data_IF_271037590259
#
_entry.id   IF_271037590259
#
_cell.length_a   1.000
_cell.length_b   1.000
_cell.length_c   1.000
_cell.angle_alpha   90.00
_cell.angle_beta   90.00
_cell.angle_gamma   90.00
#
_symmetry.space_group_name_H-M   'P 1'
#
loop_
_entity.id
_entity.type
_entity.pdbx_description
1 polymer ?
#
# COMPACT_ATOMS: atom_id res chain seq x y z
N UNK A 1 -23.85 -1.58 -18.52
CA UNK A 1 -24.80 -2.08 -18.39
C UNK A 1 -25.46 -1.98 -16.61
N UNK A 2 -25.09 -2.05 -15.98
CA UNK A 2 -25.44 -2.17 -14.28
C UNK A 2 -25.44 -0.47 -14.09
N UNK A 3 -24.81 0.22 -14.31
CA UNK A 3 -24.95 1.69 -14.14
C UNK A 3 -26.20 2.24 -14.79
N UNK A 4 -26.52 1.53 -15.63
CA UNK A 4 -27.79 1.85 -16.25
C UNK A 4 -29.05 1.02 -15.74
N UNK A 5 -28.81 0.17 -15.43
CA UNK A 5 -29.98 -0.54 -14.92
C UNK A 5 -29.88 0.07 -13.33
N UNK A 6 -29.59 0.71 -12.72
CA UNK A 6 -29.31 1.09 -11.21
C UNK A 6 -29.22 -0.36 -10.57
N UNK A 7 -29.05 -1.26 -11.08
CA UNK A 7 -28.64 -2.28 -9.92
C UNK A 7 -27.95 -3.64 -10.78
N UNK A 8 -27.13 -4.61 -9.53
CA UNK A 8 -26.17 -5.59 -10.16
C UNK A 8 -26.77 -6.70 -10.13
N UNK A 9 -28.10 -7.49 -9.73
CA UNK A 9 -28.72 -7.82 -9.34
C UNK A 9 -29.71 -8.85 -10.93
N UNK A 10 -29.29 -8.13 -11.89
CA UNK A 10 -30.59 -7.72 -12.88
C UNK A 10 -29.58 -9.07 -14.36
N UNK A 11 -30.56 -9.88 -14.88
CA UNK A 11 -30.30 -10.37 -15.90
C UNK A 11 -30.41 -9.65 -17.28
N UNK A 12 -29.40 -9.09 -17.54
CA UNK A 12 -28.56 -8.12 -18.90
C UNK A 12 -29.43 -9.12 -20.24
N UNK A 13 -29.97 -10.48 -20.58
CA UNK A 13 -30.12 -10.69 -21.24
C UNK A 13 -31.56 -10.39 -21.86
N UNK A 14 -32.20 -10.42 -20.68
CA UNK A 14 -33.48 -10.85 -20.62
C UNK A 14 -34.30 -9.75 -19.66
N UNK A 15 -33.85 -9.09 -18.75
CA UNK A 15 -34.73 -8.30 -18.18
C UNK A 15 -34.17 -6.72 -19.12
N UNK A 16 -35.72 -6.04 -19.18
CA UNK A 16 -34.90 -4.10 -19.69
C UNK A 16 -34.05 -3.84 -18.58
N UNK A 17 -33.51 -2.71 -18.79
CA UNK A 17 -32.83 -2.22 -18.00
C UNK A 17 -33.40 -0.67 -17.82
N UNK A 18 -34.73 -0.28 -18.59
CA UNK A 18 -35.77 0.24 -17.95
C UNK A 18 -36.93 0.10 -19.27
N UNK A 19 -37.59 1.32 -19.07
CA UNK A 19 -38.54 1.44 -19.99
C UNK A 19 -38.55 2.87 -20.96
N UNK A 20 -39.12 3.18 -22.08
CA UNK A 20 -38.91 4.60 -22.53
C UNK A 20 -40.26 5.34 -22.59
N UNK A 21 -39.78 6.32 -22.97
CA UNK A 21 -41.55 7.08 -22.36
C UNK A 21 -42.40 6.84 -22.98
N UNK A 22 -42.84 5.86 -23.82
CA UNK A 22 -43.84 5.11 -24.29
C UNK A 22 -44.36 3.95 -23.15
N UNK A 23 -43.33 3.60 -22.17
CA UNK A 23 -43.68 2.60 -21.38
C UNK A 23 -43.00 1.20 -22.04
N UNK A 24 -42.55 0.92 -23.26
CA UNK A 24 -41.93 -0.24 -23.81
C UNK A 24 -40.52 -0.27 -23.06
N UNK A 25 -40.56 -1.44 -22.68
CA UNK A 25 -39.08 -2.58 -22.16
C UNK A 25 -38.43 -1.97 -22.95
N UNK A 26 -36.84 -1.57 -22.46
CA UNK A 26 -35.59 -1.16 -23.10
C UNK A 26 -34.58 -2.58 -23.03
N UNK A 27 -34.04 -3.21 -23.44
CA UNK A 27 -33.05 -4.14 -23.45
C UNK A 27 -31.54 -4.10 -23.80
N UNK A 28 -30.79 -4.24 -23.19
CA UNK A 28 -29.07 -4.04 -23.26
C UNK A 28 -28.82 -4.00 -24.75
N UNK A 29 -29.92 -5.03 -25.66
CA UNK A 29 -29.38 -4.95 -26.81
C UNK A 29 -30.00 -4.05 -27.64
N UNK A 30 -31.13 -3.34 -27.21
CA UNK A 30 -31.31 -1.81 -27.70
C UNK A 30 -30.45 -0.70 -27.72
N UNK A 31 -29.97 -0.86 -27.47
CA UNK A 31 -29.18 0.47 -27.24
C UNK A 31 -27.31 -0.06 -27.07
N UNK A 32 -26.73 -1.33 -26.67
CA UNK A 32 -25.52 -1.52 -26.72
C UNK A 32 -25.30 -1.69 -28.27
N UNK A 33 -23.96 -0.84 -28.59
CA UNK A 33 -23.41 -1.10 -30.33
C UNK A 33 -22.76 -2.13 -30.30
N UNK A 34 -23.14 -2.27 -31.93
CA UNK A 34 -22.78 -3.52 -32.61
C UNK A 34 -21.20 -3.41 -33.07
N UNK A 35 -20.27 -4.48 -33.32
CA UNK A 35 -18.92 -4.54 -33.38
C UNK A 35 -18.65 -3.78 -34.45
N UNK A 36 -19.88 -3.94 -35.31
CA UNK A 36 -19.80 -2.87 -36.66
C UNK A 36 -19.83 -1.40 -35.97
N UNK A 37 -20.75 -0.94 -36.07
CA UNK A 37 -20.59 0.58 -34.96
C UNK A 37 -19.44 1.23 -34.48
N UNK A 38 -19.12 0.28 -33.73
CA UNK A 38 -18.04 0.46 -32.78
C UNK A 38 -16.94 0.24 -33.80
N UNK A 39 -16.19 -0.31 -35.07
CA UNK A 39 -15.24 -0.45 -35.71
C UNK A 39 -15.27 0.67 -36.38
N UNK A 40 -16.25 1.65 -37.32
CA UNK A 40 -16.73 2.48 -37.60
C UNK A 40 -16.49 3.61 -37.42
N UNK A 41 -17.36 4.10 -36.10
CA UNK A 41 -16.87 4.60 -35.23
C UNK A 41 -15.26 5.18 -35.30
N UNK A 42 -14.62 4.55 -34.74
CA UNK A 42 -13.44 4.08 -34.09
C UNK A 42 -12.58 4.40 -35.71
N UNK A 43 -12.78 3.86 -36.86
CA UNK A 43 -12.06 4.28 -37.75
C UNK A 43 -12.21 5.16 -38.55
N UNK A 44 -13.76 5.92 -38.31
CA UNK A 44 -14.01 7.61 -38.36
C UNK A 44 -13.11 8.71 -37.30
N UNK A 45 -13.05 8.21 -36.36
CA UNK A 45 -12.72 9.32 -34.99
C UNK A 45 -11.24 9.16 -35.21
N UNK A 46 -10.46 8.17 -35.19
CA UNK A 46 -8.92 8.08 -35.15
C UNK A 46 -8.29 8.92 -36.28
N UNK A 47 -7.40 9.94 -36.06
CA UNK A 47 -6.79 10.73 -36.80
C UNK A 47 -5.50 10.58 -36.48
N UNK A 48 -4.67 10.74 -37.51
CA UNK A 48 -2.77 10.92 -37.21
C UNK A 48 -2.55 11.83 -36.22
N UNK A 49 -3.24 12.89 -36.08
CA UNK A 49 -3.50 14.01 -35.43
C UNK A 49 -3.11 13.91 -33.70
N UNK A 50 -4.12 12.83 -33.73
CA UNK A 50 -4.45 12.49 -32.43
C UNK A 50 -3.07 11.81 -31.66
N UNK A 51 -2.44 11.13 -32.47
CA UNK A 51 -0.96 10.74 -32.21
C UNK A 51 0.04 11.37 -32.26
N UNK A 52 -0.03 12.40 -33.27
CA UNK A 52 0.66 13.13 -33.35
C UNK A 52 0.95 14.45 -31.88
N UNK A 53 0.04 15.19 -31.66
CA UNK A 53 -0.42 15.80 -30.43
C UNK A 53 0.32 15.44 -29.48
N UNK A 54 -0.18 13.99 -28.83
CA UNK A 54 -0.11 13.49 -27.76
C UNK A 54 1.14 13.18 -27.60
N UNK A 55 2.35 12.36 -28.58
CA UNK A 55 3.48 12.06 -28.22
C UNK A 55 4.62 13.31 -28.72
N UNK A 56 4.26 14.15 -29.34
CA UNK A 56 4.84 15.71 -29.75
C UNK A 56 4.94 16.33 -27.77
N UNK A 57 4.71 16.29 -27.01
CA UNK A 57 4.54 16.53 -25.55
C UNK A 57 5.33 15.32 -24.69
N UNK A 58 5.50 13.96 -24.92
CA UNK A 58 5.81 13.04 -23.83
C UNK A 58 6.99 13.30 -23.38
N UNK A 59 8.32 14.30 -23.73
CA UNK A 59 9.61 14.01 -23.16
C UNK A 59 9.54 15.64 -22.46
N UNK A 60 8.45 16.46 -22.66
CA UNK A 60 8.68 17.68 -22.03
C UNK A 60 7.24 17.91 -20.77
N UNK A 61 6.16 17.04 -21.05
CA UNK A 61 5.38 17.06 -19.99
C UNK A 61 4.18 18.38 -20.04
N UNK A 62 3.59 18.41 -19.44
CA UNK A 62 2.55 19.05 -19.13
C UNK A 62 3.39 20.62 -17.92
N UNK A 63 2.18 21.51 -18.25
CA UNK A 63 2.70 22.64 -17.78
C UNK A 63 2.49 22.49 -15.72
N UNK A 64 2.44 21.52 -15.42
CA UNK A 64 2.58 21.21 -13.67
C UNK A 64 3.25 20.09 -13.47
N UNK A 65 3.74 19.74 -14.83
CA UNK A 65 5.50 18.98 -14.71
C UNK A 65 6.30 19.98 -15.07
N UNK A 66 6.22 20.57 -15.90
CA UNK A 66 7.04 22.17 -15.75
C UNK A 66 7.90 23.43 -14.80
N UNK A 67 6.34 23.04 -14.17
CA UNK A 67 6.44 24.06 -12.88
C UNK A 67 7.29 23.42 -11.87
N UNK A 68 7.33 22.31 -11.50
CA UNK A 68 7.74 21.34 -10.90
C UNK A 68 9.50 22.39 -10.41
N UNK A 69 9.50 22.97 -9.27
CA UNK A 69 10.68 23.46 -8.70
C UNK A 69 11.96 21.95 -8.77
N UNK A 70 12.86 22.37 -9.46
CA UNK A 70 13.95 21.35 -9.73
C UNK A 70 15.01 21.88 -8.99
N UNK A 71 16.03 21.56 -7.86
CA UNK A 71 16.78 21.79 -7.46
C UNK A 71 18.43 22.24 -8.08
N UNK A 72 18.83 23.13 -7.75
CA UNK A 72 19.66 23.97 -8.91
C UNK A 72 20.96 22.88 -8.71
N UNK A 73 21.66 22.16 -9.57
CA UNK A 73 23.02 21.28 -10.13
C UNK A 73 23.32 20.66 -8.96
N UNK A 74 22.47 20.24 -7.47
CA UNK A 74 23.33 19.45 -6.74
C UNK A 74 22.64 17.66 -7.12
N UNK A 75 23.70 17.14 -7.15
CA UNK A 75 23.57 15.91 -7.43
C UNK A 75 22.60 14.79 -6.69
N UNK A 76 22.55 15.64 -5.30
CA UNK A 76 21.82 15.10 -3.95
C UNK A 76 20.37 15.44 -3.59
N UNK A 77 19.20 14.77 -3.11
CA UNK A 77 18.06 14.78 -2.70
C UNK A 77 18.21 16.00 -1.66
N UNK A 78 18.09 17.19 -1.58
CA UNK A 78 17.67 18.30 0.18
C UNK A 78 16.37 17.39 0.56
N UNK A 79 16.72 16.54 1.82
CA UNK A 79 15.95 16.13 2.36
C UNK A 79 15.27 17.43 3.83
N UNK A 80 14.03 16.89 3.66
CA UNK A 80 13.16 17.99 5.03
C UNK A 80 13.11 17.23 5.87
N UNK A 81 14.20 17.01 7.26
CA UNK A 81 13.39 16.20 8.45
C UNK A 81 12.38 16.09 8.67
N UNK A 82 11.59 17.47 8.90
CA UNK A 82 10.49 17.67 9.29
C UNK A 82 9.06 17.10 8.31
N UNK A 83 9.54 16.40 7.16
CA UNK A 83 8.03 16.15 6.25
C UNK A 83 8.21 14.61 6.94
N UNK A 84 6.75 14.53 6.93
CA UNK A 84 6.06 12.94 7.49
C UNK A 84 5.60 12.49 6.25
N UNK A 85 6.00 12.80 5.20
CA UNK A 85 5.78 11.93 3.84
C UNK A 85 7.27 11.51 3.03
N UNK A 86 7.87 11.98 3.15
CA UNK A 86 9.28 11.45 2.63
C UNK A 86 10.82 12.06 3.45
N UNK A 87 11.16 10.44 4.03
CA UNK A 87 12.40 10.90 4.67
C UNK A 87 13.00 10.17 4.35
N UNK A 88 15.02 10.40 5.13
CA UNK A 88 15.77 10.21 4.44
C UNK A 88 15.76 8.35 5.04
N UNK A 89 15.98 7.46 4.46
CA UNK A 89 16.22 6.15 4.92
C UNK A 89 17.32 5.97 5.49
N UNK A 90 17.35 5.27 6.82
CA UNK A 90 18.46 5.17 7.61
C UNK A 90 19.55 3.54 7.08
N UNK A 91 19.35 3.30 6.18
CA UNK A 91 19.95 2.01 5.57
C UNK A 91 21.42 2.13 5.13
N UNK A 92 21.99 3.29 5.01
CA UNK A 92 23.41 3.47 4.80
C UNK A 92 24.17 3.64 6.12
N UNK A 93 23.15 4.18 7.36
CA UNK A 93 23.74 4.83 8.96
C UNK A 93 24.50 3.78 9.20
N UNK A 94 25.81 4.05 9.95
CA UNK A 94 26.97 3.34 10.27
C UNK A 94 27.07 2.13 9.60
N UNK A 95 27.31 2.20 8.12
CA UNK A 95 27.62 1.07 7.56
C UNK A 95 28.95 1.69 7.30
N UNK A 96 30.14 0.34 7.17
CA UNK A 96 31.08 0.21 6.91
C UNK A 96 31.39 -0.30 5.44
N UNK A 97 32.88 0.02 5.18
CA UNK A 97 33.22 -0.58 3.69
C UNK A 97 33.82 -1.66 4.02
N UNK A 98 34.21 -2.06 5.26
CA UNK A 98 34.01 -3.64 5.58
C UNK A 98 33.02 -4.18 6.07
N UNK A 99 32.76 -5.54 5.87
CA UNK A 99 31.42 -6.37 6.11
C UNK A 99 32.14 -6.94 7.36
N UNK A 100 31.52 -6.94 8.20
CA UNK A 100 31.87 -7.51 9.62
C UNK A 100 31.73 -8.87 9.61
N UNK A 101 32.42 -9.79 10.04
CA UNK A 101 32.50 -11.11 10.10
C UNK A 101 31.04 -11.53 10.79
N UNK A 102 30.99 -13.25 10.30
CA UNK A 102 29.47 -13.24 10.43
C UNK A 102 29.51 -13.69 12.34
N UNK A 103 28.78 -13.27 13.30
CA UNK A 103 28.25 -14.03 14.19
C UNK A 103 27.52 -14.87 14.72
N UNK A 104 27.24 -15.87 15.93
CA UNK A 104 26.03 -16.23 15.96
C UNK A 104 25.12 -14.95 17.01
N UNK A 105 23.92 -15.52 16.87
CA UNK A 105 22.77 -14.57 17.51
C UNK A 105 22.39 -15.71 18.49
N UNK A 106 22.87 -15.04 19.78
CA UNK A 106 22.59 -15.36 20.93
C UNK A 106 21.32 -14.87 21.91
N UNK A 107 20.44 -15.87 22.70
CA UNK A 107 19.62 -15.21 23.36
C UNK A 107 18.26 -14.45 22.76
N UNK A 108 18.33 -14.45 21.72
CA UNK A 108 17.08 -13.94 21.02
C UNK A 108 15.50 -14.83 21.21
N UNK A 109 14.99 -13.53 21.51
CA UNK A 109 13.80 -13.34 21.62
C UNK A 109 12.55 -13.20 20.41
N UNK A 110 11.56 -14.20 20.52
CA UNK A 110 10.49 -14.17 19.57
C UNK A 110 9.84 -13.63 19.33
N UNK A 111 9.56 -12.05 18.05
CA UNK A 111 8.75 -11.21 18.28
C UNK A 111 7.58 -12.11 17.22
N UNK A 112 7.19 -12.72 16.56
CA UNK A 112 6.12 -13.47 16.05
C UNK A 112 6.89 -14.83 16.13
N UNK A 113 5.17 -15.48 15.66
CA UNK A 113 5.46 -16.69 15.22
C UNK A 113 4.34 -17.53 14.60
N UNK A 114 4.67 -17.22 13.18
CA UNK A 114 3.73 -17.03 12.08
C UNK A 114 3.35 -18.47 11.25
N UNK A 115 2.58 -18.45 10.68
CA UNK A 115 1.99 -19.87 10.03
C UNK A 115 2.47 -19.52 8.24
N UNK A 116 2.03 -20.57 7.50
CA UNK A 116 2.56 -20.69 6.20
C UNK A 116 1.67 -19.43 5.36
N UNK A 117 2.26 -19.31 3.98
CA UNK A 117 1.50 -17.90 3.44
C UNK A 117 1.55 -16.76 3.71
N UNK A 118 2.29 -15.92 4.83
CA UNK A 118 2.61 -14.75 5.21
C UNK A 118 3.31 -13.59 4.16
N UNK A 119 2.94 -13.55 3.34
CA UNK A 119 3.47 -12.73 1.86
C UNK A 119 3.70 -11.44 2.35
N UNK A 120 4.06 -10.53 1.13
CA UNK A 120 4.58 -9.21 1.84
C UNK A 120 3.21 -8.23 2.10
N UNK A 121 1.55 -8.72 1.40
CA UNK A 121 1.04 -8.28 1.82
C UNK A 121 0.20 -8.44 3.12
N UNK A 122 0.92 -9.09 3.91
CA UNK A 122 0.76 -9.49 5.62
C UNK A 122 1.79 -8.37 6.14
N UNK A 123 3.19 -8.54 5.53
CA UNK A 123 3.80 -7.89 6.39
C UNK A 123 4.07 -6.47 6.17
N UNK A 124 4.03 -5.66 4.66
CA UNK A 124 3.75 -3.95 4.76
C UNK A 124 2.08 -3.96 4.79
N UNK A 125 2.34 -2.33 5.96
CA UNK A 125 1.17 -2.27 5.80
C UNK A 125 0.60 -1.23 4.68
N UNK A 126 -0.71 -1.36 4.30
CA UNK A 126 -1.57 -1.05 3.32
C UNK A 126 -2.88 -0.22 3.97
N UNK A 127 -3.56 0.39 3.35
CA UNK A 127 -4.62 1.18 3.34
C UNK A 127 -5.20 2.30 4.96
N UNK A 128 -6.04 2.50 5.53
CA UNK A 128 -5.96 3.28 6.14
C UNK A 128 -4.94 3.66 7.39
N UNK A 129 -4.45 4.45 7.69
CA UNK A 129 -3.34 4.82 9.52
C UNK A 129 -4.56 4.65 10.29
N UNK A 130 -4.83 3.36 11.01
CA UNK A 130 -5.37 3.67 12.31
C UNK A 130 -5.25 4.58 13.41
N UNK A 131 -5.87 5.69 13.95
CA UNK A 131 -5.44 6.31 14.92
C UNK A 131 -4.83 5.88 16.47
N UNK A 132 -4.81 4.91 16.44
CA UNK A 132 -4.51 4.08 17.90
C UNK A 132 -3.04 3.77 17.73
N UNK A 133 -2.94 3.03 16.89
CA UNK A 133 -1.95 1.99 16.67
C UNK A 133 -0.44 3.01 16.39
N UNK A 134 0.92 2.40 16.60
CA UNK A 134 1.95 3.35 16.60
C UNK A 134 2.26 4.06 15.38
N UNK A 135 1.57 4.05 14.21
CA UNK A 135 1.42 4.98 12.87
C UNK A 135 1.10 6.46 13.45
N UNK A 136 -0.42 6.39 14.11
CA UNK A 136 -1.15 6.84 13.88
C UNK A 136 -0.83 8.00 15.61
N UNK A 137 -0.08 7.74 16.57
CA UNK A 137 0.34 7.61 17.39
C UNK A 137 1.63 8.93 16.88
N UNK A 138 2.66 8.20 15.97
CA UNK A 138 3.74 8.97 15.49
C UNK A 138 3.26 10.09 14.98
N UNK A 139 2.33 10.17 13.67
CA UNK A 139 1.73 11.25 12.61
C UNK A 139 0.93 12.42 13.44
N UNK A 140 0.24 12.35 14.91
CA UNK A 140 -0.16 12.97 15.79
C UNK A 140 1.18 13.84 16.52
N UNK A 141 2.28 13.11 17.11
CA UNK A 141 3.52 13.89 17.50
C UNK A 141 4.16 14.85 16.46
N UNK A 142 3.75 14.29 15.07
CA UNK A 142 4.07 15.45 14.52
C UNK A 142 3.04 16.37 13.73
N UNK A 143 2.44 16.11 14.95
CA UNK A 143 1.12 17.32 14.48
C UNK A 143 0.29 17.38 12.97
N UNK A 144 0.35 16.02 12.73
CA UNK A 144 -0.67 15.64 11.72
C UNK A 144 -2.24 15.50 12.00
N UNK A 145 -3.31 16.09 11.66
CA UNK A 145 -4.56 15.68 11.75
C UNK A 145 -4.99 14.13 11.58
N UNK A 146 -5.30 13.79 12.00
CA UNK A 146 -6.47 12.58 11.72
C UNK A 146 -6.98 12.44 10.23
N UNK A 147 -7.61 13.82 10.09
CA UNK A 147 -8.35 13.35 8.80
C UNK A 147 -7.31 13.80 7.63
N UNK A 148 -6.32 14.19 7.98
CA UNK A 148 -5.05 14.57 7.16
C UNK A 148 -3.76 13.21 6.69
N UNK A 149 -4.39 12.20 7.56
CA UNK A 149 -3.18 10.89 8.11
C UNK A 149 -3.03 10.65 6.34
N UNK A 150 -4.30 10.00 5.47
CA UNK A 150 -4.20 9.63 4.20
C UNK A 150 -4.03 8.20 4.43
N UNK A 151 -2.94 7.47 3.74
CA UNK A 151 -2.80 5.69 3.91
C UNK A 151 -1.38 5.81 3.76
N UNK A 152 -1.02 4.21 4.49
CA UNK A 152 0.57 4.04 3.84
C UNK A 152 0.69 3.92 3.11
N UNK A 153 0.15 3.78 2.20
CA UNK A 153 0.64 4.15 0.01
C UNK A 153 0.95 5.07 -0.16
N UNK A 154 0.45 6.26 0.60
CA UNK A 154 0.47 7.66 0.20
C UNK A 154 2.27 7.75 0.85
N UNK A 155 2.26 7.83 2.14
CA UNK A 155 2.91 7.51 3.18
C UNK A 155 4.34 6.54 3.30
N UNK A 156 4.57 5.78 1.80
CA UNK A 156 5.74 4.32 1.54
C UNK A 156 6.92 5.50 1.85
N UNK A 157 6.95 6.62 1.17
CA UNK A 157 8.35 6.68 1.37
C UNK A 157 9.10 8.19 2.83
N UNK A 158 8.21 7.60 3.75
CA UNK A 158 8.61 7.83 5.28
C UNK A 158 8.58 6.58 6.18
N UNK A 159 9.90 5.84 6.10
CA UNK A 159 10.11 4.76 6.49
C UNK A 159 9.48 4.29 8.26
N UNK A 160 9.45 5.87 8.87
CA UNK A 160 8.99 6.09 10.27
C UNK A 160 7.60 5.56 10.45
N UNK A 161 6.40 5.86 9.07
CA UNK A 161 5.20 5.33 9.12
C UNK A 161 5.19 4.11 9.14
N UNK A 162 6.25 3.58 8.14
CA UNK A 162 5.99 1.69 7.45
C UNK A 162 6.43 0.88 8.38
N UNK A 163 7.26 1.41 9.13
CA UNK A 163 8.31 0.47 10.26
C UNK A 163 6.80 0.15 11.34
N UNK A 164 6.42 1.14 11.75
CA UNK A 164 5.06 1.14 12.79
C UNK A 164 3.87 0.51 12.18
N UNK A 165 3.74 0.03 10.72
CA UNK A 165 2.66 -0.69 10.58
C UNK A 165 3.43 -1.81 9.93
N UNK A 166 4.33 -2.12 10.10
CA UNK A 166 4.93 -3.86 9.45
C UNK A 166 4.31 -4.76 10.97
N UNK A 167 3.69 -5.49 10.01
CA UNK A 167 2.87 -6.70 10.43
C UNK A 167 1.08 -6.29 10.80
N UNK A 168 1.04 -5.15 10.54
CA UNK A 168 -0.51 -4.74 10.96
C UNK A 168 -1.06 -5.06 10.32
N UNK A 169 -1.63 -5.88 9.31
CA UNK A 169 -2.31 -6.38 8.83
C UNK A 169 -3.85 -7.01 9.62
N UNK A 170 -4.55 -6.82 9.48
CA UNK A 170 -5.36 -7.48 10.34
C UNK A 170 -5.97 -8.68 10.70
N UNK A 171 -5.59 -9.72 9.37
CA UNK A 171 -6.07 -10.88 9.41
C UNK A 171 -4.51 -11.70 9.93
N UNK A 172 -3.41 -10.95 9.75
CA UNK A 172 -2.31 -11.62 10.38
C UNK A 172 -2.92 -12.45 11.75
N UNK A 173 -1.64 -13.70 11.80
CA UNK A 173 -2.21 -14.42 13.43
C UNK A 173 -0.94 -14.49 13.58
N UNK A 174 -0.64 -14.09 15.02
CA UNK A 174 0.77 -14.53 15.33
C UNK A 174 0.75 -15.59 16.56
N UNK A 175 1.18 -16.63 16.51
CA UNK A 175 0.89 -18.06 16.60
C UNK A 175 1.16 -17.62 18.50
N UNK A 176 2.12 -16.95 18.69
CA UNK A 176 2.07 -16.25 20.42
C UNK A 176 1.00 -15.82 21.39
N UNK A 177 0.13 -15.65 20.14
CA UNK A 177 -1.51 -15.01 21.07
C UNK A 177 -2.54 -16.06 20.39
N UNK A 178 -3.56 -16.49 21.42
CA UNK A 178 -4.20 -17.65 21.12
C UNK A 178 -5.26 -16.86 19.86
N UNK A 179 -6.46 -16.94 19.87
CA UNK A 179 -6.81 -16.23 18.77
C UNK A 179 -7.09 -15.28 18.20
N UNK A 180 -6.11 -14.24 18.48
CA UNK A 180 -6.16 -13.29 18.02
C UNK A 180 -5.50 -12.80 16.72
N UNK A 181 -6.27 -12.09 15.89
CA UNK A 181 -5.77 -11.22 14.83
C UNK A 181 -5.33 -9.83 14.73
N UNK A 182 -4.65 -9.68 13.69
CA UNK A 182 -3.93 -8.34 13.43
C UNK A 182 -2.47 -8.40 14.32
N UNK A 183 -1.77 -6.79 14.14
CA UNK A 183 -0.34 -6.78 14.42
C UNK A 183 -0.24 -6.87 16.16
N UNK A 184 -0.37 -7.97 16.24
CA UNK A 184 0.15 -7.62 18.02
C UNK A 184 1.19 -8.95 18.61
N UNK A 185 1.54 -9.10 19.79
CA UNK A 185 2.23 -10.06 20.20
C UNK A 185 2.50 -9.83 21.53
N UNK A 186 2.88 -10.74 22.43
CA UNK A 186 3.42 -10.48 23.74
C UNK A 186 4.73 -10.36 23.92
N UNK A 187 5.43 -9.22 24.54
CA UNK A 187 6.19 -9.20 25.34
C UNK A 187 6.43 -9.95 26.30
N UNK A 188 7.41 -11.15 26.61
CA UNK A 188 7.48 -12.33 27.06
C UNK A 188 8.18 -11.76 28.32
N UNK A 189 9.09 -11.32 28.60
CA UNK A 189 9.35 -9.93 29.81
C UNK A 189 8.26 -9.77 30.61
N UNK A 190 7.22 -9.46 30.35
CA UNK A 190 6.03 -8.83 31.28
C UNK A 190 5.33 -9.17 31.32
N UNK A 191 4.79 -9.73 30.11
CA UNK A 191 3.62 -10.82 29.59
C UNK A 191 2.58 -9.22 29.34
N UNK A 192 2.99 -8.53 29.04
CA UNK A 192 2.02 -7.54 27.94
C UNK A 192 1.48 -7.67 26.60
N UNK A 193 0.41 -7.59 26.35
CA UNK A 193 0.20 -7.33 24.71
C UNK A 193 0.03 -6.16 24.24
N UNK A 194 1.06 -6.17 23.44
CA UNK A 194 1.19 -5.22 22.67
C UNK A 194 0.92 -4.96 20.70
N UNK A 195 1.14 -3.72 20.24
CA UNK A 195 1.50 -4.11 18.94
C UNK A 195 2.95 -4.48 18.78
N UNK A 196 3.15 -5.37 17.58
CA UNK A 196 4.52 -6.00 17.34
C UNK A 196 5.78 -4.29 17.01
N UNK A 197 5.49 -3.23 16.69
CA UNK A 197 6.11 -2.49 17.19
C UNK A 197 6.76 -2.04 18.10
N UNK A 198 5.60 -2.17 19.37
CA UNK A 198 5.84 -1.15 20.62
C UNK A 198 6.52 -2.40 21.38
N UNK A 199 6.86 -3.46 20.97
CA UNK A 199 7.22 -4.99 21.63
C UNK A 199 8.83 -4.62 21.20
N UNK A 200 8.54 -4.77 19.95
CA UNK A 200 10.10 -4.47 19.41
C UNK A 200 11.26 -3.08 19.88
N UNK A 201 10.44 -2.30 20.28
CA UNK A 201 11.40 -0.81 20.71
C UNK A 201 11.68 -1.13 21.90
N UNK A 202 10.61 -2.06 22.99
CA UNK A 202 11.00 -2.30 24.25
C UNK A 202 12.84 -3.28 24.14
N UNK A 203 11.96 -4.84 23.27
CA UNK A 203 12.93 -5.12 23.46
C UNK A 203 14.65 -4.98 22.69
N UNK A 204 14.70 -3.51 21.81
CA UNK A 204 15.41 -3.11 21.27
C UNK A 204 16.22 -2.00 22.48
N UNK A 205 15.74 -1.65 23.07
CA UNK A 205 15.93 -0.81 24.29
C UNK A 205 16.76 -1.59 25.38
N UNK A 206 16.09 -2.68 25.61
CA UNK A 206 16.99 -3.73 26.59
C UNK A 206 18.23 -4.77 25.83
N UNK A 207 18.94 -3.99 24.20
CA UNK A 207 19.57 -4.92 23.87
C UNK A 207 19.49 -6.18 23.04
N UNK A 208 18.13 -6.69 23.12
CA UNK A 208 17.91 -7.85 23.57
C UNK A 208 17.51 -8.26 21.61
N UNK A 209 17.97 -9.02 21.15
CA UNK A 209 18.09 -9.77 19.54
C UNK A 209 16.68 -10.35 19.41
N UNK A 210 16.08 -10.34 18.42
CA UNK A 210 14.28 -10.41 18.05
C UNK A 210 14.82 -11.39 16.75
N UNK A 211 14.03 -12.32 16.95
CA UNK A 211 13.24 -13.15 15.27
C UNK A 211 12.26 -13.46 15.29
N UNK A 212 11.66 -13.49 14.07
CA UNK A 212 10.59 -14.34 13.56
C UNK A 212 10.48 -15.37 12.73
N UNK A 213 9.77 -16.17 13.10
CA UNK A 213 9.19 -17.46 13.06
C UNK A 213 8.19 -17.63 11.91
N UNK A 214 8.50 -18.25 10.42
CA UNK A 214 7.28 -17.92 9.67
C UNK A 214 7.34 -19.70 9.19
N UNK A 215 6.41 -19.68 8.44
CA UNK A 215 6.14 -21.07 7.48
C UNK A 215 6.74 -21.04 6.10
N UNK A 216 6.19 -21.71 5.09
CA UNK A 216 6.23 -21.10 3.60
C UNK A 216 5.94 -20.11 3.06
N UNK A 217 6.21 -20.15 1.87
CA UNK A 217 6.09 -18.96 1.11
C UNK A 217 6.04 -17.34 2.46
N UNK A 218 6.95 -17.31 3.30
CA UNK A 218 6.94 -15.71 3.89
C UNK A 218 7.59 -14.57 2.99
N UNK A 219 6.99 -13.79 3.39
CA UNK A 219 7.80 -12.53 2.22
C UNK A 219 7.61 -12.64 0.37
N UNK A 220 7.09 -14.02 0.34
CA UNK A 220 6.87 -14.30 -1.34
C UNK A 220 5.78 -12.68 -1.93
N UNK A 221 6.36 -12.01 -2.93
CA UNK A 221 5.56 -10.97 -3.51
C UNK A 221 5.13 -11.56 -4.75
N UNK A 222 3.92 -11.68 -5.71
CA UNK A 222 3.41 -12.21 -6.65
C UNK A 222 4.61 -12.28 -7.33
N UNK A 223 4.79 -13.79 -7.33
CA UNK A 223 5.50 -14.38 -8.62
C UNK A 223 4.84 -15.02 -9.37
N UNK A 224 4.56 -14.35 -10.62
CA UNK A 224 4.31 -14.70 -11.67
C UNK A 224 4.48 -16.43 -12.13
N UNK A 225 3.54 -17.04 -11.61
CA UNK A 225 4.11 -18.35 -12.57
C UNK A 225 3.86 -18.73 -14.08
#
# INVERSE_FOLDING_TARGET
AYALAGRVDIDLYNEPLGYDSDGNPVLLVDIWPTPEEVRDTVASALKPQMFTSRYSVVSTGDENWQALPVPDESSLYDWADDSTYVRRPPFFEGMDLEVAPASDIRSARVLALLGQSVTTDHISPAGAIPKAEPAGSYLQEHEVEVKDFNTFGSRRGNHEVMMRGTFGNVRIKNLLLDDREGGHTVHLPTGDELPIYDASMRYQEAGTPLIVIAGTEYAVSYTHL
#
